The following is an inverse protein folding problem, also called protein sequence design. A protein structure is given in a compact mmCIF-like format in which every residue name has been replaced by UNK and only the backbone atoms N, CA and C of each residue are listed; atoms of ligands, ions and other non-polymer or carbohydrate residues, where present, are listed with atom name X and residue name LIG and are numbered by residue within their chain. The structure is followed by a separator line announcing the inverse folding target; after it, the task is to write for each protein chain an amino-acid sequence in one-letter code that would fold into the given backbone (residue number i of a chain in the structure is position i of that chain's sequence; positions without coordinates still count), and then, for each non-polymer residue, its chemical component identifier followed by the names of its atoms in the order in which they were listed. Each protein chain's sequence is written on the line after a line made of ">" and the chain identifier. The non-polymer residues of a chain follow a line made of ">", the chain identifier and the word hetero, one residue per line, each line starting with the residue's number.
data_IF_395315135166
#
_entry.id   IF_395315135166
#
_cell.length_a   1.000
_cell.length_b   1.000
_cell.length_c   1.000
_cell.angle_alpha   90.00
_cell.angle_beta   90.00
_cell.angle_gamma   90.00
#
_symmetry.space_group_name_H-M   'P 1'
#
loop_
_entity.id
_entity.type
_entity.pdbx_description
1 polymer ?
#
# COMPACT_ATOMS: atom_id res chain seq x y z
N UNK A 1 17.00 18.79 6.02
CA UNK A 1 17.10 17.40 7.28
C UNK A 1 18.17 16.47 6.74
N UNK A 2 17.91 15.43 5.09
CA UNK A 2 18.62 14.80 4.82
C UNK A 2 20.16 14.67 4.40
N UNK A 3 20.51 16.23 4.39
CA UNK A 3 22.04 16.37 4.75
C UNK A 3 22.46 16.62 6.28
N UNK A 4 21.73 16.89 7.15
CA UNK A 4 22.26 16.74 8.01
C UNK A 4 22.08 14.92 8.57
N UNK A 5 21.19 14.34 8.14
CA UNK A 5 21.18 12.28 8.55
C UNK A 5 22.44 11.89 7.78
N UNK A 6 22.73 12.57 6.38
CA UNK A 6 24.14 11.96 5.27
C UNK A 6 24.46 12.90 4.91
N UNK A 7 25.75 13.41 5.82
CA UNK A 7 26.63 14.83 5.17
C UNK A 7 27.63 14.58 4.35
N UNK A 8 28.18 13.43 3.98
CA UNK A 8 28.94 13.01 2.67
C UNK A 8 28.12 12.47 1.55
N UNK A 9 27.00 12.38 1.69
CA UNK A 9 25.65 11.63 0.48
C UNK A 9 26.38 12.59 -1.13
N UNK A 10 26.34 11.85 -1.52
CA UNK A 10 26.75 12.61 -3.38
C UNK A 10 25.44 12.97 -3.45
N UNK A 11 25.45 14.14 -4.67
CA UNK A 11 24.01 14.90 -5.19
C UNK A 11 23.53 14.01 -5.63
N UNK A 12 23.62 12.78 -6.44
CA UNK A 12 22.89 11.66 -7.38
C UNK A 12 22.09 10.66 -6.49
N UNK A 13 22.53 10.38 -5.13
CA UNK A 13 22.04 10.02 -4.12
C UNK A 13 21.44 10.23 -3.50
N UNK A 14 20.74 11.65 -3.31
CA UNK A 14 19.88 12.09 -2.24
C UNK A 14 18.40 11.63 -2.33
N UNK A 15 17.84 10.80 -3.46
CA UNK A 15 16.37 10.78 -3.58
C UNK A 15 16.29 9.17 -2.76
N UNK A 16 17.37 8.26 -2.96
CA UNK A 16 18.15 7.14 -2.02
C UNK A 16 18.08 7.50 -0.91
N UNK A 17 18.32 8.36 -0.49
CA UNK A 17 18.57 8.49 1.04
C UNK A 17 17.03 8.92 1.81
N UNK A 18 16.24 9.70 0.64
CA UNK A 18 14.83 10.31 1.12
C UNK A 18 13.92 8.75 1.23
N UNK A 19 14.14 8.24 0.85
CA UNK A 19 13.41 6.40 0.82
C UNK A 19 14.36 5.92 1.96
N UNK A 20 15.18 5.86 2.29
CA UNK A 20 16.38 5.17 3.68
C UNK A 20 14.96 5.87 4.78
N UNK A 21 15.29 7.00 4.56
CA UNK A 21 15.24 7.79 5.77
C UNK A 21 13.77 7.62 6.46
N UNK A 22 13.13 7.52 5.07
CA UNK A 22 11.30 7.39 5.39
C UNK A 22 10.64 5.96 6.24
N UNK A 23 11.77 5.20 5.48
CA UNK A 23 12.21 3.81 6.12
C UNK A 23 12.10 3.35 7.47
N UNK A 24 13.36 3.99 7.95
CA UNK A 24 13.68 4.27 9.35
C UNK A 24 12.74 4.96 9.87
N UNK A 25 12.69 5.80 9.88
CA UNK A 25 11.40 7.27 10.57
C UNK A 25 9.72 6.13 10.85
N UNK A 26 9.25 5.52 9.58
CA UNK A 26 8.11 4.93 9.68
C UNK A 26 8.59 3.12 10.92
N UNK A 27 9.55 2.66 10.35
CA UNK A 27 9.66 1.72 11.71
C UNK A 27 10.63 1.64 12.97
N UNK A 28 10.81 3.09 13.28
CA UNK A 28 11.16 3.60 14.80
C UNK A 28 10.69 2.69 15.89
N UNK A 29 9.43 1.92 15.75
CA UNK A 29 9.09 1.52 17.12
C UNK A 29 9.68 0.00 16.98
N UNK A 30 9.98 -0.74 15.59
CA UNK A 30 10.53 -1.93 15.32
C UNK A 30 12.19 -1.89 15.57
N UNK A 31 12.33 -0.64 15.21
CA UNK A 31 14.40 -0.51 15.64
C UNK A 31 14.71 -0.26 17.00
N UNK A 32 13.66 0.42 17.98
CA UNK A 32 13.42 0.30 19.35
C UNK A 32 13.74 -0.78 20.19
N UNK A 33 12.80 -2.10 19.26
CA UNK A 33 12.41 -3.26 19.85
C UNK A 33 14.08 -4.30 19.62
N UNK A 34 14.28 -3.72 18.36
CA UNK A 34 15.60 -5.13 17.91
C UNK A 34 17.04 -4.67 18.33
N UNK A 35 16.93 -3.37 18.30
CA UNK A 35 18.16 -3.07 18.01
C UNK A 35 18.96 -2.51 19.32
N UNK A 36 20.30 -2.91 20.03
CA UNK A 36 20.50 -2.73 21.59
C UNK A 36 20.40 -1.12 22.19
N UNK A 37 20.55 -0.82 23.04
CA UNK A 37 20.23 1.04 23.62
C UNK A 37 21.42 1.62 23.18
N UNK A 38 22.45 1.06 22.57
CA UNK A 38 23.51 1.57 22.53
C UNK A 38 24.10 1.83 21.35
N UNK A 39 22.95 1.07 20.49
CA UNK A 39 23.07 1.13 18.85
C UNK A 39 23.33 2.49 18.20
N UNK A 40 24.26 2.82 17.56
CA UNK A 40 24.72 4.17 16.83
C UNK A 40 23.94 4.57 16.27
N UNK A 41 22.80 4.50 15.42
CA UNK A 41 21.27 4.80 15.12
C UNK A 41 20.61 5.55 15.93
N UNK A 42 20.45 5.53 17.34
CA UNK A 42 20.21 5.71 18.31
C UNK A 42 20.52 7.66 18.39
N UNK A 43 21.59 7.90 18.06
CA UNK A 43 22.78 8.92 18.91
C UNK A 43 22.65 9.77 17.43
N UNK A 44 22.41 9.53 15.90
CA UNK A 44 22.23 9.92 15.11
C UNK A 44 21.16 11.62 15.27
N UNK A 45 21.05 12.69 14.94
CA UNK A 45 20.21 13.54 14.84
C UNK A 45 18.73 13.42 14.92
N UNK A 46 18.34 12.25 14.07
CA UNK A 46 16.87 12.22 14.01
C UNK A 46 16.16 11.03 14.95
N UNK A 47 17.22 10.42 16.06
CA UNK A 47 16.77 9.81 17.59
C UNK A 47 16.86 10.76 18.51
N UNK A 48 17.57 11.97 18.31
CA UNK A 48 17.95 12.72 19.30
C UNK A 48 16.27 13.49 19.78
N UNK A 49 15.31 13.67 18.81
CA UNK A 49 14.28 14.78 19.12
C UNK A 49 13.22 13.32 18.65
N UNK A 50 12.36 13.60 19.87
CA UNK A 50 11.40 12.38 19.70
C UNK A 50 10.30 12.78 19.03
N UNK A 51 9.41 14.18 19.37
CA UNK A 51 8.62 14.40 19.14
C UNK A 51 8.78 14.66 17.08
N UNK A 52 9.48 15.45 17.18
CA UNK A 52 10.35 15.97 15.24
C UNK A 52 10.02 14.12 14.94
N UNK A 53 10.38 13.47 15.39
CA UNK A 53 10.60 11.66 14.84
C UNK A 53 8.98 11.45 14.84
N UNK A 54 7.99 11.48 15.83
CA UNK A 54 6.77 10.99 15.39
C UNK A 54 6.31 11.81 14.65
N UNK A 55 6.05 13.39 14.20
CA UNK A 55 5.55 13.86 13.10
C UNK A 55 6.53 13.54 12.19
N UNK A 56 7.61 13.14 11.59
CA UNK A 56 8.28 12.88 10.65
C UNK A 56 7.21 11.63 10.16
N UNK A 57 6.95 10.50 11.32
CA UNK A 57 6.63 9.62 10.91
C UNK A 57 4.99 9.50 10.04
N UNK A 58 4.39 10.95 10.94
CA UNK A 58 2.76 10.84 10.50
C UNK A 58 3.09 11.73 8.85
N UNK A 59 4.18 12.35 8.12
CA UNK A 59 3.88 11.71 6.92
C UNK A 59 4.35 11.18 6.04
N UNK A 60 4.79 9.62 6.28
CA UNK A 60 5.17 8.66 5.67
C UNK A 60 3.78 8.06 5.73
N UNK A 61 3.48 7.78 4.26
CA UNK A 61 2.17 6.92 4.13
C UNK A 61 2.48 5.69 3.13
N UNK A 62 1.70 4.44 3.63
CA UNK A 62 2.27 3.51 3.07
C UNK A 62 1.01 3.13 1.56
N UNK A 63 0.58 4.07 0.57
CA UNK A 63 -0.37 3.76 0.07
C UNK A 63 -0.26 4.23 -1.52
N UNK A 64 -1.17 3.48 -2.10
CA UNK A 64 -0.74 4.16 -4.10
C UNK A 64 -0.51 5.28 -3.95
N UNK A 65 0.55 5.29 -5.15
CA UNK A 65 0.96 7.13 -5.50
C UNK A 65 -0.16 7.96 -5.68
N UNK A 66 -0.67 8.84 -6.07
CA UNK A 66 -1.39 9.97 -5.85
C UNK A 66 -1.01 11.10 -6.43
N UNK A 67 -1.27 11.97 -7.50
CA UNK A 67 -1.18 13.03 -7.91
C UNK A 67 -0.32 14.20 -6.93
N UNK A 68 0.76 14.53 -6.77
CA UNK A 68 1.35 15.39 -6.04
C UNK A 68 2.65 14.76 -5.07
N UNK A 69 2.45 13.34 -4.90
CA UNK A 69 3.75 12.48 -3.87
C UNK A 69 4.64 12.95 -4.81
N UNK A 70 5.66 13.10 -3.64
CA UNK A 70 7.31 13.72 -3.73
C UNK A 70 7.98 12.43 -3.83
N UNK A 71 7.88 11.03 -2.89
CA UNK A 71 8.31 10.40 -2.51
C UNK A 71 7.23 8.95 -3.05
N UNK A 72 7.78 8.02 -4.45
CA UNK A 72 6.67 7.43 -4.70
C UNK A 72 7.24 5.58 -4.75
N UNK A 73 7.22 4.66 -4.59
CA UNK A 73 7.25 3.46 -4.39
C UNK A 73 8.19 3.40 -5.39
N UNK A 74 9.78 2.59 -5.75
CA UNK A 74 10.34 2.95 -6.40
C UNK A 74 9.82 1.47 -7.75
N UNK A 75 9.09 0.62 -6.87
CA UNK A 75 8.81 -0.80 -7.65
C UNK A 75 7.63 -1.35 -7.07
N UNK A 76 6.88 -0.95 -8.00
CA UNK A 76 5.20 -1.72 -7.90
C UNK A 76 5.73 -2.62 -8.54
N UNK A 77 6.04 -4.13 -8.38
CA UNK A 77 6.55 -5.40 -9.33
C UNK A 77 5.60 -5.40 -10.63
N UNK A 78 5.46 -5.49 -11.53
CA UNK A 78 4.79 -5.18 -12.61
C UNK A 78 3.97 -6.23 -12.76
N UNK A 79 3.42 -7.32 -11.51
CA UNK A 79 2.43 -8.03 -11.59
C UNK A 79 1.60 -7.41 -10.40
N UNK A 80 1.83 -6.60 -9.60
CA UNK A 80 0.88 -5.87 -8.59
C UNK A 80 -0.38 -5.58 -9.32
N UNK A 81 -0.12 -4.99 -10.62
CA UNK A 81 -1.37 -4.38 -11.10
C UNK A 81 -2.52 -5.35 -11.64
N UNK A 82 -1.35 -6.51 -12.20
CA UNK A 82 -2.78 -7.72 -12.55
C UNK A 82 -2.97 -8.23 -11.27
N UNK A 83 -2.64 -8.34 -9.81
CA UNK A 83 -2.87 -8.60 -8.81
C UNK A 83 -4.36 -7.97 -8.58
N UNK A 84 -4.31 -6.67 -8.61
CA UNK A 84 -5.49 -5.73 -8.44
C UNK A 84 -6.61 -5.78 -9.20
N UNK A 85 -6.30 -6.24 -10.90
CA UNK A 85 -6.98 -6.42 -11.49
C UNK A 85 -7.98 -7.55 -11.33
N UNK A 86 -7.29 -8.80 -11.02
CA UNK A 86 -7.82 -10.30 -10.45
C UNK A 86 -8.51 -9.71 -9.21
N UNK A 87 -8.37 -9.21 -8.13
CA UNK A 87 -8.84 -8.86 -7.16
C UNK A 87 -10.07 -8.08 -7.08
N UNK A 88 -10.31 -7.18 -7.97
CA UNK A 88 -11.24 -6.41 -8.64
C UNK A 88 -12.25 -7.38 -9.09
N UNK A 89 -11.65 -8.06 -10.63
CA UNK A 89 -12.39 -9.09 -11.10
C UNK A 89 -13.59 -10.09 -9.71
N UNK A 90 -12.39 -10.31 -8.96
CA UNK A 90 -13.11 -11.45 -7.92
C UNK A 90 -14.22 -10.72 -7.35
N UNK A 91 -13.88 -9.99 -6.85
CA UNK A 91 -15.25 -8.88 -5.95
C UNK A 91 -16.06 -8.61 -6.95
N UNK A 92 -15.99 -8.47 -8.29
CA UNK A 92 -17.50 -8.05 -9.12
C UNK A 92 -17.97 -9.66 -9.55
N UNK A 93 -16.98 -10.82 -9.25
CA UNK A 93 -17.61 -11.94 -9.76
C UNK A 93 -18.76 -12.63 -8.94
N UNK A 94 -18.35 -12.20 -7.35
CA UNK A 94 -18.80 -12.82 -5.99
C UNK A 94 -20.15 -11.49 -5.38
N UNK A 95 -19.84 -10.33 -6.31
CA UNK A 95 -20.82 -9.43 -6.45
C UNK A 95 -22.21 -9.55 -7.47
N UNK A 96 -21.89 -10.48 -8.41
CA UNK A 96 -22.78 -10.79 -9.28
C UNK A 96 -23.38 -12.46 -9.46
N UNK A 97 -23.05 -13.31 -8.53
CA UNK A 97 -23.79 -14.50 -8.08
C UNK A 97 -24.85 -14.18 -7.23
N UNK A 98 -25.13 -13.24 -6.18
CA UNK A 98 -26.44 -13.14 -5.55
C UNK A 98 -27.55 -12.72 -6.42
N UNK A 99 -27.14 -11.84 -7.64
CA UNK A 99 -27.76 -10.79 -8.60
C UNK A 99 -28.40 -12.12 -9.76
N UNK A 100 -27.74 -13.19 -10.35
CA UNK A 100 -27.92 -14.07 -10.82
C UNK A 100 -28.96 -15.10 -10.22
N UNK A 101 -28.74 -15.18 -8.91
CA UNK A 101 -30.01 -15.99 -7.77
C UNK A 101 -31.18 -15.89 -7.92
N UNK A 102 -30.90 -14.08 -8.37
CA UNK A 102 -32.23 -13.55 -8.25
C UNK A 102 -33.56 -13.80 -9.47
N UNK A 103 -32.61 -13.34 -10.68
CA UNK A 103 -32.99 -14.02 -11.73
C UNK A 103 -33.50 -15.25 -12.24
N UNK A 104 -32.54 -16.03 -11.65
CA UNK A 104 -33.03 -17.60 -12.20
C UNK A 104 -34.46 -18.26 -11.82
N UNK A 105 -35.13 -17.86 -10.61
CA UNK A 105 -36.37 -18.24 -10.66
C UNK A 105 -37.63 -17.32 -11.80
N UNK A 106 -37.23 -16.36 -11.94
CA UNK A 106 -37.92 -15.93 -13.27
C UNK A 106 -38.13 -16.47 -14.57
N UNK A 107 -36.26 -17.04 -15.20
CA UNK A 107 -36.14 -17.84 -15.92
C UNK A 107 -36.74 -18.56 -16.53
N UNK A 108 -36.60 -19.08 -15.31
CA UNK A 108 -37.16 -21.25 -15.09
C UNK A 108 -38.58 -21.24 -15.29
N UNK A 109 -39.25 -20.07 -14.56
CA UNK A 109 -40.11 -20.02 -14.96
C UNK A 109 -41.16 -19.71 -16.02
N UNK A 110 -40.27 -18.84 -17.22
CA UNK A 110 -40.76 -18.56 -18.42
C UNK A 110 -40.52 -19.65 -19.89
N UNK A 111 -39.29 -20.25 -19.24
CA UNK A 111 -38.90 -22.11 -20.01
C UNK A 111 -39.52 -22.68 -19.74
N UNK A 112 -40.61 -22.60 -18.16
CA UNK A 112 -41.86 -23.91 -18.14
C UNK A 112 -43.05 -23.32 -18.96
N UNK A 113 -43.26 -22.24 -18.72
CA UNK A 113 -44.41 -21.29 -19.42
C UNK A 113 -44.11 -21.85 -21.02
N UNK A 114 -42.95 -21.28 -21.37
CA UNK A 114 -43.01 -21.49 -23.12
C UNK A 114 -42.86 -23.11 -23.24
N UNK A 115 -42.71 -23.94 -22.76
CA UNK A 115 -42.68 -25.57 -23.28
C UNK A 115 -44.28 -25.41 -22.93
N UNK A 116 -45.00 -25.47 -22.37
CA UNK A 116 -46.73 -25.46 -22.42
C UNK A 116 -47.36 -24.94 -23.44
N UNK A 117 -47.10 -23.96 -23.96
CA UNK A 117 -47.00 -23.28 -25.49
C UNK A 117 -47.27 -23.81 -26.69
N UNK A 118 -46.44 -24.64 -26.59
CA UNK A 118 -45.72 -25.74 -27.83
C UNK A 118 -46.23 -26.94 -28.06
N UNK A 119 -47.18 -27.24 -26.65
CA UNK A 119 -47.86 -28.93 -26.89
C UNK A 119 -49.37 -28.52 -27.41
#
# INVERSE_FOLDING_TARGET
>A
MIRTCFPSLPSCAVQVAEFAFASVVWHVEFLEQTLPPNHRLFFTPIFRDREQLMELKSLVTCRLNSPGDTIVATGVPPHISILQHMHSLAKNVNGAVPQIQKVAPEVIRGVIDNSRNER
#
